data_IF_941087305550
#
_entry.id   IF_941087305550
#
_cell.length_a   1.000
_cell.length_b   1.000
_cell.length_c   1.000
_cell.angle_alpha   90.00
_cell.angle_beta   90.00
_cell.angle_gamma   90.00
#
_symmetry.space_group_name_H-M   'P 1'
#
loop_
_entity.id
_entity.type
_entity.pdbx_description
1 polymer ?
#
# COMPACT_ATOMS: atom_id res chain seq x y z
N UNK A 1 37.41 -5.73 -14.71
CA UNK A 1 36.04 -5.13 -14.67
C UNK A 1 36.83 -4.35 -13.77
N UNK A 2 36.90 -2.89 -14.55
CA UNK A 2 37.14 -2.17 -13.24
C UNK A 2 35.99 -1.32 -12.16
N UNK A 3 36.24 -1.57 -11.55
CA UNK A 3 35.20 -0.75 -10.09
C UNK A 3 34.99 0.18 -10.05
N UNK A 4 33.99 0.86 -10.68
CA UNK A 4 33.66 2.08 -9.97
C UNK A 4 33.69 2.15 -8.96
N UNK A 5 33.99 3.22 -8.03
CA UNK A 5 33.66 3.29 -6.81
C UNK A 5 32.16 3.96 -6.32
N UNK A 6 31.26 4.13 -5.82
CA UNK A 6 30.31 4.62 -5.93
C UNK A 6 30.55 6.40 -4.92
N UNK A 7 32.15 6.22 -3.99
CA UNK A 7 32.56 7.42 -3.30
C UNK A 7 33.34 8.20 -4.31
N UNK A 8 34.00 7.69 -5.61
CA UNK A 8 34.36 8.39 -6.20
C UNK A 8 33.58 9.38 -7.54
N UNK A 9 32.35 9.03 -7.18
CA UNK A 9 31.31 10.15 -7.78
C UNK A 9 30.88 11.20 -7.09
N UNK A 10 30.57 12.21 -7.92
CA UNK A 10 30.29 13.68 -7.21
C UNK A 10 29.16 13.68 -6.32
N UNK A 11 28.82 14.59 -5.02
CA UNK A 11 28.17 14.27 -4.01
C UNK A 11 26.72 14.18 -4.28
N UNK A 12 26.46 15.16 -5.04
CA UNK A 12 25.09 14.95 -5.72
C UNK A 12 24.51 13.74 -6.10
N UNK A 13 25.52 12.82 -7.18
CA UNK A 13 25.35 11.90 -7.54
C UNK A 13 24.70 11.06 -7.02
N UNK A 14 26.07 10.77 -5.69
CA UNK A 14 25.58 9.82 -4.62
C UNK A 14 24.24 9.41 -3.87
N UNK A 15 24.01 10.95 -3.69
CA UNK A 15 22.20 11.27 -3.18
C UNK A 15 21.70 10.83 -3.84
N UNK A 16 21.69 11.01 -5.17
CA UNK A 16 20.30 10.24 -6.63
C UNK A 16 20.39 9.24 -6.54
N UNK A 17 22.04 8.29 -6.08
CA UNK A 17 22.04 6.66 -6.24
C UNK A 17 20.91 6.04 -4.64
N UNK A 18 21.23 6.77 -3.71
CA UNK A 18 21.02 6.54 -2.53
C UNK A 18 19.23 6.50 -2.54
N UNK A 19 18.91 7.71 -2.86
CA UNK A 19 17.68 8.39 -3.25
C UNK A 19 16.69 7.29 -4.07
N UNK A 20 17.33 6.83 -4.98
CA UNK A 20 16.56 5.44 -6.05
C UNK A 20 17.08 4.06 -5.07
N UNK A 21 17.78 4.13 -4.39
CA UNK A 21 17.69 2.90 -3.64
C UNK A 21 16.72 2.97 -2.54
N UNK A 22 16.40 3.91 -2.05
CA UNK A 22 15.31 4.36 -0.86
C UNK A 22 14.14 3.93 -1.27
N UNK A 23 13.49 3.78 -3.11
CA UNK A 23 12.54 3.78 -3.34
C UNK A 23 11.96 2.24 -3.88
N UNK A 24 13.50 1.10 -4.14
CA UNK A 24 13.83 -0.32 -4.75
C UNK A 24 13.76 -1.15 -3.94
N UNK A 25 14.63 -0.72 -2.90
CA UNK A 25 15.21 -1.85 -2.08
C UNK A 25 15.23 -1.04 -0.58
N UNK A 26 14.66 -1.77 0.69
CA UNK A 26 14.36 -1.80 1.69
C UNK A 26 15.79 -2.50 2.34
N UNK A 27 16.49 -3.43 1.66
CA UNK A 27 17.32 -4.27 2.60
C UNK A 27 18.79 -3.48 1.86
N UNK A 28 18.72 -3.18 0.68
CA UNK A 28 19.93 -2.08 0.14
C UNK A 28 19.97 -1.09 0.74
N UNK A 29 19.10 -0.20 1.15
CA UNK A 29 19.00 1.55 1.93
C UNK A 29 19.60 0.82 3.10
N UNK A 30 19.51 -0.25 4.13
CA UNK A 30 20.28 -0.30 5.29
C UNK A 30 21.45 -1.25 5.20
N UNK A 31 21.64 -1.75 3.93
CA UNK A 31 23.47 -2.26 3.65
C UNK A 31 23.90 -0.84 3.32
N UNK A 32 23.65 -0.10 2.35
CA UNK A 32 24.14 1.34 2.34
C UNK A 32 24.50 2.01 3.24
N UNK A 33 23.93 1.77 4.59
CA UNK A 33 23.52 3.03 5.25
C UNK A 33 24.73 2.02 6.03
N UNK A 34 25.03 1.12 6.24
CA UNK A 34 26.03 -0.01 6.61
C UNK A 34 27.50 0.24 6.48
N UNK A 35 27.64 0.89 5.05
CA UNK A 35 28.78 0.33 3.75
C UNK A 35 29.60 1.18 4.78
N UNK A 36 29.66 2.57 5.14
CA UNK A 36 30.62 3.57 5.35
C UNK A 36 29.58 5.19 5.61
N UNK A 37 30.26 6.05 6.17
CA UNK A 37 29.80 7.14 6.67
C UNK A 37 29.02 8.50 5.95
N UNK A 38 29.76 8.53 5.28
CA UNK A 38 29.45 8.67 3.14
C UNK A 38 27.88 8.76 3.22
N UNK A 39 27.92 7.37 3.00
CA UNK A 39 26.42 6.66 2.80
C UNK A 39 25.67 6.81 3.82
N UNK A 40 25.83 6.48 5.34
CA UNK A 40 24.79 6.47 6.12
C UNK A 40 24.46 8.57 5.99
N UNK A 41 25.41 9.23 6.38
CA UNK A 41 25.21 11.18 5.67
C UNK A 41 24.17 11.02 4.62
N UNK A 42 24.34 10.42 3.84
CA UNK A 42 23.04 10.50 2.55
C UNK A 42 21.83 9.83 3.15
N UNK A 43 21.78 8.67 3.45
CA UNK A 43 21.01 7.96 3.69
C UNK A 43 19.95 8.85 4.70
N UNK A 44 20.50 9.41 5.66
CA UNK A 44 19.90 9.88 6.64
C UNK A 44 19.28 12.01 6.41
N UNK A 45 19.53 12.00 4.98
CA UNK A 45 18.72 13.03 4.42
C UNK A 45 17.33 13.17 4.56
N UNK A 46 16.44 14.11 4.98
CA UNK A 46 15.05 14.24 4.78
C UNK A 46 14.49 13.90 3.78
N UNK A 47 15.27 13.96 2.49
CA UNK A 47 14.85 13.81 0.65
C UNK A 47 14.69 12.61 0.63
N UNK A 48 15.77 11.97 1.15
CA UNK A 48 15.18 10.16 1.18
C UNK A 48 14.20 9.52 1.83
N UNK A 49 13.36 10.37 2.65
CA UNK A 49 11.97 10.27 3.31
C UNK A 49 10.44 9.99 2.07
N UNK A 50 11.40 11.19 1.00
CA UNK A 50 10.24 11.31 0.14
C UNK A 50 10.69 10.10 -0.85
N UNK A 51 11.28 9.75 -1.49
CA UNK A 51 11.19 8.40 -2.05
C UNK A 51 11.39 6.96 -1.69
N UNK A 52 11.16 7.44 -0.33
CA UNK A 52 11.55 5.54 -0.19
C UNK A 52 9.91 4.92 0.20
N UNK A 53 10.19 3.73 -0.66
CA UNK A 53 8.90 3.05 -0.49
C UNK A 53 8.67 2.01 0.69
N UNK A 54 7.54 3.01 1.43
CA UNK A 54 6.94 2.08 2.83
C UNK A 54 6.58 0.82 2.51
N UNK A 55 6.35 0.39 1.51
CA UNK A 55 5.49 -0.82 1.40
C UNK A 55 6.70 -2.00 1.07
N UNK A 56 7.38 -1.24 0.46
CA UNK A 56 9.08 -2.20 0.78
C UNK A 56 9.53 -2.87 2.62
N UNK A 57 9.10 -2.29 3.27
CA UNK A 57 9.36 -2.99 4.46
C UNK A 57 9.17 -4.22 5.08
N UNK A 58 10.04 -4.86 5.56
CA UNK A 58 9.35 -6.60 5.38
C UNK A 58 8.43 -6.57 6.28
N UNK A 59 7.26 -7.61 5.94
CA UNK A 59 6.17 -7.70 7.31
C UNK A 59 6.19 -8.47 8.29
N UNK A 60 7.47 -8.55 8.35
CA UNK A 60 7.80 -9.13 10.44
C UNK A 60 8.41 -7.83 10.88
N UNK A 61 9.11 -7.14 10.11
CA UNK A 61 9.64 -5.60 11.33
C UNK A 61 8.04 -4.82 11.66
N UNK A 62 7.43 -4.77 10.94
CA UNK A 62 6.19 -3.93 11.46
C UNK A 62 6.73 -2.38 10.32
N UNK A 63 5.60 -1.96 10.59
CA UNK A 63 6.11 -0.50 10.22
C UNK A 63 6.59 0.33 11.28
N UNK A 64 7.77 1.09 11.30
CA UNK A 64 7.71 2.10 12.32
C UNK A 64 6.90 3.46 12.67
N UNK A 65 6.27 3.75 13.55
CA UNK A 65 5.18 5.04 13.66
C UNK A 65 6.30 6.58 12.80
N UNK A 66 7.22 6.38 13.89
CA UNK A 66 8.23 7.47 13.19
C UNK A 66 8.69 7.61 11.73
N UNK A 67 8.68 6.38 11.27
CA UNK A 67 9.25 6.15 9.77
C UNK A 67 8.04 6.60 9.32
N UNK A 68 6.89 5.97 9.40
CA UNK A 68 5.21 6.69 8.34
C UNK A 68 5.53 7.53 8.74
N UNK A 69 5.44 8.85 9.96
CA UNK A 69 5.24 10.24 9.58
C UNK A 69 6.49 11.06 9.20
N UNK A 70 7.34 10.36 9.51
CA UNK A 70 8.91 11.34 8.50
C UNK A 70 8.75 11.36 7.01
N UNK A 71 8.25 9.96 6.58
CA UNK A 71 8.31 9.79 5.06
C UNK A 71 6.68 10.58 4.65
N UNK A 72 5.55 10.95 5.60
CA UNK A 72 4.33 11.36 4.82
C UNK A 72 4.68 12.93 5.61
N UNK A 73 5.44 13.41 6.50
CA UNK A 73 6.08 14.85 6.38
C UNK A 73 6.38 15.30 4.87
N UNK A 74 7.70 14.67 4.45
CA UNK A 74 7.84 14.60 3.14
C UNK A 74 7.37 14.73 2.05
N UNK A 75 5.93 14.67 1.83
CA UNK A 75 5.01 14.55 1.01
C UNK A 75 5.32 12.59 -0.09
N UNK A 76 6.02 11.54 0.82
CA UNK A 76 6.05 10.41 0.00
C UNK A 76 5.00 10.00 -0.60
N UNK A 77 5.48 9.76 -1.87
CA UNK A 77 4.20 9.09 -2.85
C UNK A 77 3.51 7.43 -2.18
N UNK A 78 4.14 6.61 -1.50
CA UNK A 78 4.12 5.18 -1.18
C UNK A 78 3.11 6.24 0.16
N UNK A 79 3.67 6.81 1.29
CA UNK A 79 2.26 7.37 2.15
C UNK A 79 1.32 7.82 1.60
N UNK A 80 0.90 8.94 0.69
CA UNK A 80 -0.27 9.29 0.03
C UNK A 80 -0.90 8.31 -0.42
N UNK A 81 -0.38 7.46 -1.19
CA UNK A 81 -1.07 6.06 -1.65
C UNK A 81 -1.75 5.60 -0.77
N UNK A 82 -0.73 5.36 0.14
CA UNK A 82 -1.75 4.20 1.51
C UNK A 82 -3.02 4.61 2.21
N UNK A 83 -2.51 5.91 2.25
CA UNK A 83 -3.60 6.89 2.99
C UNK A 83 -4.86 7.04 1.65
N UNK A 84 -4.22 7.54 0.65
CA UNK A 84 -5.53 7.25 -0.39
C UNK A 84 -6.40 5.43 -0.58
N UNK A 85 -5.76 4.53 -0.17
CA UNK A 85 -6.43 3.12 -0.58
C UNK A 85 -7.57 3.23 0.57
N UNK A 86 -7.01 3.69 2.15
CA UNK A 86 -7.08 3.55 3.06
C UNK A 86 -8.66 4.38 4.12
N UNK A 87 -8.92 5.61 2.68
CA UNK A 87 -9.77 6.62 3.14
C UNK A 87 -10.98 5.86 1.90
N UNK A 88 -10.58 5.21 0.90
CA UNK A 88 -11.45 4.80 0.08
C UNK A 88 -12.48 3.55 0.27
N UNK A 89 -11.61 2.73 0.50
CA UNK A 89 -11.32 1.41 0.44
C UNK A 89 -11.91 0.99 1.82
N UNK A 90 -11.74 1.68 3.15
CA UNK A 90 -12.23 1.12 4.45
C UNK A 90 -12.75 2.12 4.80
N UNK A 91 -12.59 3.30 4.73
CA UNK A 91 -13.61 4.65 5.48
C UNK A 91 -14.57 5.20 4.79
N UNK A 92 -14.52 4.37 3.15
CA UNK A 92 -15.67 5.36 1.98
C UNK A 92 -15.51 6.49 2.27
N UNK A 93 -14.68 6.88 2.51
CA UNK A 93 -13.85 8.63 2.31
C UNK A 93 -13.81 8.33 0.49
N UNK A 94 -14.79 8.31 -0.56
CA UNK A 94 -14.37 8.25 -1.52
C UNK A 94 -13.75 9.58 -2.10
N UNK A 95 -13.85 10.83 -1.91
CA UNK A 95 -13.28 12.16 -3.09
C UNK A 95 -11.92 12.32 -2.10
N UNK A 96 -11.70 11.98 -0.97
CA UNK A 96 -10.65 12.14 0.06
C UNK A 96 -9.67 11.22 -1.10
N UNK A 97 -9.85 9.91 -0.44
CA UNK A 97 -9.07 8.60 -0.72
C UNK A 97 -8.75 8.96 -2.04
N UNK A 98 -9.13 8.97 -3.39
CA UNK A 98 -9.09 9.53 -4.67
C UNK A 98 -8.53 10.39 -4.98
N UNK A 99 -8.41 11.97 -4.08
CA UNK A 99 -7.24 12.78 -4.05
C UNK A 99 -6.24 12.23 -4.10
N UNK A 100 -5.78 11.54 -2.88
CA UNK A 100 -4.33 11.21 -2.09
C UNK A 100 -4.27 9.74 -3.03
N UNK A 101 -5.33 9.30 -3.65
CA UNK A 101 -4.72 8.46 -4.45
C UNK A 101 -4.10 9.06 -6.33
N UNK A 102 -5.06 10.20 -6.49
CA UNK A 102 -4.23 11.14 -7.43
C UNK A 102 -2.89 11.76 -7.38
N UNK A 103 -2.81 12.63 -6.25
CA UNK A 103 -1.41 12.94 -5.91
C UNK A 103 -0.14 11.97 -5.67
N UNK A 104 -0.05 10.91 -5.36
CA UNK A 104 1.19 9.78 -5.40
C UNK A 104 0.84 8.77 -6.80
N UNK A 105 -0.10 9.34 -7.65
CA UNK A 105 -0.22 8.80 -9.49
C UNK A 105 0.66 9.89 -9.94
N UNK A 106 0.17 11.10 -9.94
CA UNK A 106 1.11 12.35 -10.41
C UNK A 106 2.32 12.47 -9.94
N UNK A 107 2.87 11.88 -9.20
CA UNK A 107 4.20 11.76 -8.56
C UNK A 107 4.98 10.79 -9.54
N UNK A 108 4.06 9.43 -10.23
CA UNK A 108 4.42 8.52 -11.04
C UNK A 108 5.02 7.35 -9.65
N UNK A 109 4.07 7.41 -8.86
CA UNK A 109 3.93 5.84 -8.04
C UNK A 109 3.50 5.19 -8.82
N UNK A 110 3.80 3.96 -9.46
CA UNK A 110 3.40 3.01 -10.48
C UNK A 110 2.12 2.19 -9.63
N UNK A 111 1.91 1.86 -8.21
CA UNK A 111 0.65 1.34 -7.56
C UNK A 111 0.16 1.90 -7.50
N UNK A 112 0.26 3.63 -7.46
CA UNK A 112 -0.49 4.80 -7.23
C UNK A 112 -1.64 4.78 -8.99
N UNK A 113 -0.70 5.12 -9.27
CA UNK A 113 -0.74 4.61 -11.05
C UNK A 113 -2.24 3.78 -11.33
N UNK A 114 -1.26 3.11 -11.54
CA UNK A 114 -2.18 1.61 -11.71
C UNK A 114 -3.41 1.69 -10.65
N UNK A 115 -3.84 1.95 -9.16
CA UNK A 115 -4.93 1.73 -8.16
C UNK A 115 -5.81 3.00 -8.72
N UNK A 116 -5.34 4.10 -9.02
CA UNK A 116 -5.98 5.25 -9.41
C UNK A 116 -6.93 4.69 -10.59
N UNK A 117 -5.95 4.78 -11.97
CA UNK A 117 -7.17 4.30 -12.92
C UNK A 117 -8.18 3.14 -13.01
N UNK A 118 -7.59 2.25 -11.85
CA UNK A 118 -8.61 0.84 -11.84
C UNK A 118 -10.42 1.22 -11.13
N UNK A 119 -9.85 2.07 -9.90
CA UNK A 119 -10.96 3.00 -9.06
C UNK A 119 -11.70 3.50 -10.25
N UNK A 120 -10.96 4.42 -11.19
CA UNK A 120 -11.99 5.12 -12.03
C UNK A 120 -12.98 4.73 -12.91
N UNK A 121 -12.24 3.15 -13.49
CA UNK A 121 -12.78 2.46 -14.09
C UNK A 121 -14.04 1.61 -13.63
N UNK A 122 -13.69 0.69 -12.55
CA UNK A 122 -14.62 -0.09 -12.00
C UNK A 122 -15.66 1.04 -10.94
N UNK A 123 -15.37 2.04 -10.60
CA UNK A 123 -16.37 2.37 -9.90
C UNK A 123 -17.60 3.32 -10.84
N UNK A 124 -16.61 4.42 -11.87
CA UNK A 124 -17.41 5.19 -12.32
C UNK A 124 -17.24 4.72 -14.09
N UNK A 125 -16.58 3.87 -14.67
CA UNK A 125 -16.33 3.36 -16.01
C UNK A 125 -15.95 3.93 -16.89
N UNK A 126 -14.93 5.04 -15.99
CA UNK A 126 -13.92 6.09 -16.68
C UNK A 126 -12.69 5.60 -17.14
N UNK A 127 -12.19 5.21 -18.26
CA UNK A 127 -11.23 3.63 -19.08
C UNK A 127 -9.97 5.32 -19.49
N UNK A 128 -10.30 6.42 -19.07
CA UNK A 128 -9.43 6.93 -19.96
C UNK A 128 -7.48 7.04 -19.21
N UNK A 129 -7.55 7.24 -18.21
CA UNK A 129 -6.29 6.31 -17.19
C UNK A 129 -6.13 5.17 -18.18
N UNK A 130 -7.43 4.47 -17.51
CA UNK A 130 -6.57 3.00 -18.03
C UNK A 130 -6.27 2.36 -19.32
N UNK A 131 -6.51 3.04 -20.24
CA UNK A 131 -5.88 2.61 -21.68
C UNK A 131 -5.18 3.61 -21.66
N UNK A 132 -4.33 4.18 -21.22
CA UNK A 132 -2.88 4.29 -21.00
C UNK A 132 -1.97 3.08 -20.55
N UNK A 133 -2.06 2.08 -20.23
CA UNK A 133 -1.67 0.83 -19.87
C UNK A 133 -1.26 -0.23 -20.71
N UNK A 134 -0.14 -0.76 -21.19
CA UNK A 134 -0.07 -1.64 -22.00
C UNK A 134 0.32 -3.07 -20.48
N UNK A 135 0.12 -4.46 -21.56
CA UNK A 135 0.12 -5.60 -21.49
C UNK A 135 1.63 -5.39 -20.22
N UNK A 136 2.54 -5.29 -20.76
CA UNK A 136 3.61 -5.31 -20.42
C UNK A 136 3.94 -4.34 -18.87
N UNK A 137 3.20 -3.31 -18.81
CA UNK A 137 2.91 -2.06 -17.58
C UNK A 137 2.46 -2.87 -16.89
N UNK A 138 1.10 -3.66 -16.82
CA UNK A 138 0.46 -4.56 -16.12
C UNK A 138 0.97 -5.59 -15.75
N UNK A 139 1.60 -6.79 -16.12
CA UNK A 139 2.05 -7.44 -15.90
C UNK A 139 3.43 -6.92 -14.89
N UNK A 140 3.94 -5.96 -14.93
CA UNK A 140 4.85 -5.15 -14.34
C UNK A 140 4.49 -5.29 -12.77
N UNK A 141 3.43 -4.22 -12.90
CA UNK A 141 2.94 -3.97 -12.01
C UNK A 141 2.05 -4.93 -11.14
N UNK A 142 1.26 -5.84 -11.54
CA UNK A 142 0.91 -7.22 -11.57
C UNK A 142 2.12 -8.03 -10.65
N UNK A 143 3.65 -7.91 -10.93
CA UNK A 143 4.22 -8.68 -9.78
C UNK A 143 4.66 -7.35 -8.72
N UNK A 144 4.49 -6.33 -8.88
CA UNK A 144 5.25 -5.46 -7.42
C UNK A 144 3.96 -5.54 -6.36
N UNK A 145 2.75 -5.87 -7.10
CA UNK A 145 1.32 -5.82 -6.30
C UNK A 145 1.80 -7.80 -5.42
N UNK A 146 1.96 -8.55 -6.12
CA UNK A 146 1.86 -9.80 -6.04
C UNK A 146 3.26 -10.09 -4.86
N UNK A 147 3.56 -9.52 -5.06
CA UNK A 147 5.47 -9.81 -4.34
C UNK A 147 5.16 -9.37 -3.06
N UNK A 148 4.33 -8.35 -2.46
CA UNK A 148 3.56 -8.14 -1.61
C UNK A 148 3.25 -9.44 -0.31
N UNK A 149 3.41 -10.17 0.24
CA UNK A 149 3.18 -11.19 1.52
C UNK A 149 2.40 -10.79 2.11
N UNK A 150 1.48 -9.34 1.82
CA UNK A 150 0.64 -8.67 2.96
C UNK A 150 -0.41 -10.00 3.15
N UNK A 151 -0.97 -9.65 4.66
CA UNK A 151 -2.39 -11.06 4.73
C UNK A 151 -3.85 -9.98 4.28
N UNK A 152 -4.72 -10.45 4.54
CA UNK A 152 -6.38 -10.42 3.87
C UNK A 152 -6.34 -9.35 5.07
N UNK A 153 -6.63 -8.36 4.63
CA UNK A 153 -7.85 -7.22 5.37
C UNK A 153 -9.10 -7.66 5.21
N UNK A 154 -9.97 -7.76 6.25
CA UNK A 154 -11.29 -8.29 6.43
C UNK A 154 -11.67 -6.76 6.56
N UNK A 155 -11.84 -5.71 6.68
CA UNK A 155 -12.34 -4.22 6.23
C UNK A 155 -12.20 -3.80 5.31
N UNK A 156 -13.34 -4.02 4.42
CA UNK A 156 -13.29 -3.16 3.05
C UNK A 156 -14.97 -2.54 2.92
N UNK A 157 -15.24 -1.34 2.93
CA UNK A 157 -16.44 -0.83 2.45
C UNK A 157 -17.43 -1.75 1.62
N UNK A 158 -18.62 -1.59 2.32
CA UNK A 158 -19.56 -2.39 1.64
C UNK A 158 -20.09 -2.46 0.01
N UNK A 159 -19.99 -1.02 -0.39
CA UNK A 159 -19.74 -0.78 -2.32
C UNK A 159 -18.43 -1.15 -2.25
N UNK A 160 -16.77 -1.03 -2.28
CA UNK A 160 -15.94 -1.89 -2.48
C UNK A 160 -16.45 -3.77 -2.81
N UNK A 161 -16.83 -3.76 -1.71
CA UNK A 161 -17.61 -5.40 -1.92
C UNK A 161 -18.81 -5.99 -1.99
N UNK A 162 -19.62 -4.84 -2.78
CA UNK A 162 -20.59 -5.02 -4.12
C UNK A 162 -20.00 -5.08 -5.38
N UNK A 163 -19.03 -3.78 -5.38
CA UNK A 163 -17.92 -4.23 -6.58
C UNK A 163 -17.26 -5.21 -7.36
N UNK A 164 -16.73 -5.75 -6.41
CA UNK A 164 -16.35 -7.15 -6.16
C UNK A 164 -17.39 -8.30 -6.53
N UNK A 165 -18.14 -8.25 -5.58
CA UNK A 165 -19.47 -9.68 -6.16
C UNK A 165 -20.01 -9.10 -7.65
N UNK A 166 -19.90 -8.14 -7.61
CA UNK A 166 -20.84 -8.06 -9.34
C UNK A 166 -19.59 -8.27 -10.28
N UNK A 167 -17.85 -7.91 -9.97
CA UNK A 167 -17.12 -8.90 -10.64
C UNK A 167 -16.88 -10.04 -10.50
N UNK A 168 -17.08 -11.17 -9.39
CA UNK A 168 -17.00 -12.25 -9.45
C UNK A 168 -18.26 -12.86 -10.53
N UNK A 169 -19.02 -12.40 -9.99
CA UNK A 169 -20.76 -12.95 -10.49
C UNK A 169 -20.47 -12.87 -12.15
N UNK A 170 -20.28 -11.66 -12.26
CA UNK A 170 -20.19 -11.33 -13.75
C UNK A 170 -19.36 -11.39 -14.99
N UNK A 171 -18.36 -10.89 -14.95
CA UNK A 171 -16.55 -11.38 -15.01
C UNK A 171 -16.12 -12.30 -15.19
N UNK A 172 -16.34 -12.65 -13.99
CA UNK A 172 -15.50 -13.90 -13.77
C UNK A 172 -15.60 -15.73 -14.38
N UNK A 173 -17.06 -15.75 -14.72
CA UNK A 173 -17.74 -16.71 -15.20
C UNK A 173 -17.24 -16.66 -16.86
N UNK A 174 -17.02 -15.69 -16.98
CA UNK A 174 -16.57 -15.53 -18.29
C UNK A 174 -15.44 -15.37 -19.31
N UNK A 175 -14.37 -15.63 -18.03
CA UNK A 175 -12.69 -16.11 -18.17
C UNK A 175 -12.93 -17.06 -18.74
N UNK A 176 -13.64 -18.71 -17.32
CA UNK A 176 -13.64 -19.67 -17.58
C UNK A 176 -14.34 -20.25 -18.79
N UNK A 177 -15.06 -19.60 -19.29
CA UNK A 177 -15.55 -19.94 -20.58
C UNK A 177 -14.86 -19.69 -21.83
N UNK A 178 -13.42 -19.10 -21.51
CA UNK A 178 -12.13 -19.12 -22.93
C UNK A 178 -11.65 -20.46 -23.01
N UNK A 179 -11.55 -20.83 -24.18
CA UNK A 179 -10.32 -21.72 -24.67
C UNK A 179 -8.90 -21.70 -24.23
N UNK A 180 -8.62 -20.51 -23.94
CA UNK A 180 -7.13 -19.79 -23.42
C UNK A 180 -6.74 -20.06 -22.18
N UNK A 181 -8.35 -20.80 -20.92
CA UNK A 181 -8.01 -21.05 -19.81
C UNK A 181 -7.64 -22.61 -20.07
N UNK A 182 -6.56 -23.23 -19.53
CA UNK A 182 -6.26 -24.75 -19.27
C UNK A 182 -7.15 -25.16 -18.74
N UNK A 183 -7.81 -26.44 -19.32
CA UNK A 183 -8.68 -27.11 -17.88
C UNK A 183 -8.25 -27.52 -17.19
N UNK A 184 -8.28 -27.07 -16.10
CA UNK A 184 -8.01 -26.82 -14.84
C UNK A 184 -8.92 -27.94 -14.16
N UNK A 185 -8.01 -29.77 -14.04
CA UNK A 185 -9.02 -30.21 -13.24
C UNK A 185 -9.27 -30.52 -11.95
N UNK A 186 -9.34 -28.67 -11.45
CA UNK A 186 -9.49 -28.53 -9.56
C UNK A 186 -9.73 -26.50 -10.22
N UNK A 187 -10.47 -26.74 -8.82
CA UNK A 187 -11.29 -25.32 -8.33
C UNK A 187 -9.90 -24.49 -7.97
N UNK A 188 -9.17 -24.55 -8.61
CA UNK A 188 -8.14 -23.32 -8.47
C UNK A 188 -8.77 -21.71 -8.58
N UNK A 189 -9.22 -21.13 -7.72
CA UNK A 189 -9.60 -19.52 -8.10
C UNK A 189 -8.52 -18.89 -8.80
N UNK A 190 -8.89 -18.08 -9.41
CA UNK A 190 -8.21 -17.35 -10.81
C UNK A 190 -6.79 -16.53 -9.71
N UNK A 191 -6.96 -16.14 -8.80
CA UNK A 191 -5.81 -16.09 -7.89
C UNK A 191 -4.73 -16.88 -7.93
N UNK A 192 -4.52 -17.79 -7.88
CA UNK A 192 -3.83 -18.70 -8.19
C UNK A 192 -2.92 -19.42 -9.53
N UNK A 193 -3.50 -18.86 -10.79
CA UNK A 193 -3.11 -19.05 -12.42
C UNK A 193 -1.39 -18.80 -12.34
N UNK A 194 -0.86 -19.40 -12.47
CA UNK A 194 0.60 -19.45 -12.45
C UNK A 194 0.88 -18.20 -13.48
N UNK A 195 1.63 -17.34 -13.27
CA UNK A 195 2.37 -16.09 -14.01
C UNK A 195 2.95 -15.74 -15.13
N UNK A 196 3.01 -17.53 -15.45
CA UNK A 196 4.21 -17.37 -16.54
C UNK A 196 2.95 -17.87 -18.05
N UNK A 197 1.63 -18.09 -17.56
CA UNK A 197 0.84 -18.21 -18.71
C UNK A 197 -0.15 -16.94 -19.12
N UNK A 198 0.29 -15.55 -19.08
CA UNK A 198 -0.34 -14.60 -19.21
C UNK A 198 0.19 -14.09 -20.92
N UNK A 199 1.40 -14.22 -21.55
CA UNK A 199 1.10 -14.02 -23.00
C UNK A 199 0.92 -15.25 -23.76
N UNK A 200 -0.36 -16.08 -23.09
CA UNK A 200 -0.50 -17.47 -23.93
C UNK A 200 -2.28 -16.68 -23.29
N UNK A 201 -2.36 -16.06 -23.09
CA UNK A 201 -4.10 -15.81 -23.28
C UNK A 201 -4.32 -14.37 -24.04
N UNK A 202 -5.74 -14.75 -24.38
CA UNK A 202 -6.42 -13.56 -25.40
C UNK A 202 -6.27 -12.31 -24.67
N UNK A 203 -6.44 -11.20 -25.34
CA UNK A 203 -6.34 -10.12 -24.76
C UNK A 203 -7.93 -10.00 -23.86
N UNK A 204 -9.11 -10.32 -23.88
CA UNK A 204 -10.23 -10.25 -22.69
C UNK A 204 -9.71 -11.04 -21.69
N UNK A 205 -8.98 -12.21 -21.72
CA UNK A 205 -9.04 -12.54 -20.26
C UNK A 205 -7.35 -12.55 -19.64
N UNK A 206 -6.52 -11.99 -20.29
CA UNK A 206 -5.07 -11.42 -19.91
C UNK A 206 -6.00 -10.28 -19.01
N UNK A 207 -7.15 -8.92 -19.30
CA UNK A 207 -7.40 -7.97 -18.65
C UNK A 207 -8.66 -8.37 -17.77
N UNK A 208 -8.92 -9.65 -17.59
CA UNK A 208 -9.74 -9.76 -16.60
C UNK A 208 -8.70 -10.67 -15.31
N UNK A 209 -7.82 -11.15 -15.51
CA UNK A 209 -6.74 -11.92 -14.82
C UNK A 209 -5.18 -11.00 -14.32
N UNK A 210 -4.91 -10.14 -15.26
CA UNK A 210 -3.56 -9.54 -14.65
C UNK A 210 -3.94 -7.84 -14.55
N UNK A 211 -5.29 -7.46 -14.75
CA UNK A 211 -6.19 -6.25 -14.90
C UNK A 211 -6.73 -6.26 -13.96
N UNK A 212 -8.31 -6.53 -13.88
CA UNK A 212 -8.98 -6.49 -12.39
C UNK A 212 -8.70 -7.51 -11.54
N UNK A 213 -8.51 -8.42 -11.75
CA UNK A 213 -7.96 -9.61 -10.18
C UNK A 213 -7.01 -8.97 -9.56
N UNK A 214 -5.89 -8.36 -10.18
CA UNK A 214 -4.66 -7.61 -9.48
C UNK A 214 -4.75 -6.21 -8.96
N UNK A 215 -6.04 -5.79 -9.52
CA UNK A 215 -6.50 -4.70 -8.86
C UNK A 215 -7.18 -5.21 -7.24
N UNK A 216 -7.83 -6.19 -7.60
CA UNK A 216 -8.48 -6.50 -5.92
C UNK A 216 -7.34 -7.25 -5.21
N UNK A 217 -6.66 -7.96 -5.47
CA UNK A 217 -5.49 -8.53 -4.96
C UNK A 217 -4.48 -7.18 -4.26
N UNK A 218 -4.36 -6.55 -5.13
CA UNK A 218 -3.86 -5.17 -4.35
C UNK A 218 -4.57 -4.52 -3.19
N UNK A 219 -5.85 -4.26 -3.08
CA UNK A 219 -6.66 -3.97 -2.23
C UNK A 219 -6.86 -4.77 -0.93
N UNK A 220 -6.57 -5.34 -1.25
CA UNK A 220 -6.90 -7.05 0.07
C UNK A 220 -5.72 -7.06 0.64
N UNK A 221 -4.24 -6.89 -0.11
CA UNK A 221 -3.34 -6.50 0.88
C UNK A 221 -2.86 -5.50 1.51
N UNK A 222 -3.48 -4.48 1.95
CA UNK A 222 -3.35 -3.27 2.47
C UNK A 222 -3.43 -3.16 4.17
N UNK A 223 -4.11 -3.84 4.87
CA UNK A 223 -5.46 -3.63 6.06
C UNK A 223 -4.09 -3.91 7.12
N UNK A 224 -3.27 -4.67 7.10
CA UNK A 224 -2.15 -4.93 8.14
C UNK A 224 -0.88 -3.71 8.86
N UNK A 225 -0.96 -2.78 8.09
CA UNK A 225 -0.18 -1.77 8.01
C UNK A 225 -0.67 -0.48 8.72
N UNK A 226 -2.31 -0.78 8.66
CA UNK A 226 -2.96 0.21 8.76
C UNK A 226 -3.43 -0.07 10.51
N UNK A 227 -3.63 -0.61 10.92
CA UNK A 227 -4.09 -1.12 12.11
C UNK A 227 -2.89 -1.22 12.50
N UNK A 228 -1.74 -1.46 12.86
CA UNK A 228 -0.86 -0.95 13.83
C UNK A 228 -0.51 0.48 14.30
N UNK A 229 -0.68 1.11 13.02
CA UNK A 229 -0.50 2.52 13.24
C UNK A 229 -1.74 2.83 14.11
N UNK A 230 -3.18 2.88 13.68
CA UNK A 230 -4.50 3.63 13.95
C UNK A 230 -4.55 2.66 15.59
N UNK A 231 -4.11 1.28 15.75
CA UNK A 231 -4.51 0.83 17.22
C UNK A 231 -3.71 2.01 18.20
N UNK A 232 -2.32 2.08 17.62
CA UNK A 232 -1.87 3.03 18.38
C UNK A 232 -2.04 4.78 18.60
N UNK A 233 -2.83 5.19 17.58
CA UNK A 233 -2.88 6.64 17.19
C UNK A 233 -4.42 7.20 17.68
N UNK A 234 -5.39 5.82 17.73
CA UNK A 234 -6.66 5.56 18.16
C UNK A 234 -6.64 5.49 19.40
N UNK A 235 -6.27 4.64 20.30
CA UNK A 235 -5.72 4.43 21.86
C UNK A 235 -5.25 5.97 22.97
N UNK A 236 -4.53 6.35 21.48
CA UNK A 236 -3.75 7.65 22.35
C UNK A 236 -4.95 8.94 22.17
N UNK A 237 -5.46 8.81 20.90
CA UNK A 237 -6.79 9.81 20.79
C UNK A 237 -8.01 9.50 21.63
N UNK A 238 -8.35 8.28 22.11
CA UNK A 238 -9.32 7.96 22.84
C UNK A 238 -8.90 7.82 24.47
N UNK A 239 -7.96 7.58 24.98
CA UNK A 239 -7.25 8.28 25.99
C UNK A 239 -7.26 9.71 26.67
N UNK A 240 -6.82 10.08 25.52
CA UNK A 240 -6.52 12.16 25.27
C UNK A 240 -7.66 12.72 25.82
N UNK A 241 -9.06 11.90 25.12
CA UNK A 241 -10.57 12.20 25.25
C UNK A 241 -11.17 11.71 26.44
N UNK A 242 -10.69 10.31 26.79
CA UNK A 242 -11.29 10.21 28.18
C UNK A 242 -10.46 10.27 29.47
N UNK A 243 -9.54 11.12 29.06
CA UNK A 243 -8.56 11.66 30.31
C UNK A 243 -8.81 13.07 29.99
N UNK A 244 -9.45 13.70 29.11
CA UNK A 244 -9.89 15.38 28.69
C UNK A 244 -11.06 15.70 29.84
N UNK A 245 -11.87 14.18 29.40
CA UNK A 245 -13.39 14.12 29.91
C UNK A 245 -13.33 13.79 31.47
N UNK A 246 -12.49 12.68 32.23
CA UNK A 246 -12.57 13.03 33.18
C UNK A 246 -12.13 13.88 34.10
N UNK A 247 -10.70 15.05 33.34
CA UNK A 247 -10.52 16.31 33.92
C UNK A 247 -11.63 16.62 33.81
N UNK A 248 -12.46 17.10 32.99
CA UNK A 248 -13.21 18.57 32.72
C UNK A 248 -14.70 17.82 33.75
N UNK A 249 -14.64 16.10 33.74
CA UNK A 249 -15.99 15.82 35.04
C UNK A 249 -15.17 16.20 36.34
N UNK A 250 -14.07 15.95 36.82
CA UNK A 250 -13.66 16.27 37.78
C UNK A 250 -13.49 17.73 38.52
N UNK A 251 -13.03 18.53 37.34
CA UNK A 251 -13.01 20.44 37.36
C UNK A 251 -14.73 20.79 38.05
N UNK A 252 -15.87 20.00 37.45
CA UNK A 252 -17.16 20.32 37.85
C UNK A 252 -17.65 19.66 39.21
N UNK A 253 -17.26 18.63 39.03
CA UNK A 253 -17.75 17.43 40.41
C UNK A 253 -16.66 17.94 41.61
N UNK A 254 -16.07 18.49 42.40
CA UNK A 254 -15.42 18.42 43.49
C UNK A 254 -15.92 17.20 44.83
N UNK A 255 -15.95 16.25 44.58
CA UNK A 255 -15.64 15.41 45.75
C UNK A 255 -14.91 14.12 45.38
N UNK A 256 -13.88 13.37 46.00
CA UNK A 256 -13.23 12.13 46.03
C UNK A 256 -13.99 11.00 46.35
N UNK A 257 -13.58 10.32 45.27
CA UNK A 257 -13.51 8.71 45.80
C UNK A 257 -13.85 7.72 44.68
N UNK A 258 -12.25 7.87 44.24
CA UNK A 258 -12.03 6.30 42.62
C UNK A 258 -11.52 5.28 43.38
N UNK A 259 -12.34 4.24 43.88
CA UNK A 259 -12.03 2.78 43.96
C UNK A 259 -11.64 2.35 42.76
N UNK A 260 -10.67 3.02 42.12
CA UNK A 260 -9.84 2.40 40.79
C UNK A 260 -9.33 0.63 41.37
N UNK A 261 -10.41 -0.23 40.80
CA UNK A 261 -9.96 -1.74 40.33
C UNK A 261 -9.34 -1.26 39.12
N UNK A 262 -8.28 -1.49 39.17
CA UNK A 262 -7.60 -1.11 38.01
C UNK A 262 -7.08 -2.91 37.79
N UNK A 263 -7.68 -3.73 37.33
CA UNK A 263 -6.94 -5.34 36.89
C UNK A 263 -6.82 -5.20 35.39
N UNK A 264 -4.99 -5.46 35.30
CA UNK A 264 -4.15 -4.63 33.95
C UNK A 264 -4.00 -6.17 33.41
N UNK A 265 -3.52 -6.61 32.45
CA UNK A 265 -2.59 -7.16 31.83
C UNK A 265 -3.04 -8.48 30.74
N UNK A 266 -2.95 -8.62 29.80
CA UNK A 266 -1.73 -8.94 28.43
C UNK A 266 -2.38 -10.13 28.48
N UNK A 267 -2.88 -10.91 27.90
CA UNK A 267 -1.89 -12.32 26.63
C UNK A 267 -2.10 -11.72 25.01
#
# INVERSE_FOLDING_TARGET
>A
MDYFSILELPEEIQALVVERVAGNSFTDLYGLRASCKTMKALAERSRVNHFYDVLSVPRRLNMPPELFKTCYAERNPSTLYMKGVQFFFTFNLQEEGLAFMKLAADEGYERAVYTYAMTRKIFWGDEEYFARFTRESVVRIGKLVRSLKWAWGLSHSDEFLAKRDEFISTVFPSFYSCQCVPIMERDWVLWYIENSKGDKMCNRCFWIKDGEDVFYQNIFSFYVLCCDIITTGLYFTLWLVCCLLITADFCKKGSLQLRLSFNFIMT
#
